data_IF_800455131106
#
_entry.id   IF_800455131106
#
_cell.length_a   1.000
_cell.length_b   1.000
_cell.length_c   1.000
_cell.angle_alpha   90.00
_cell.angle_beta   90.00
_cell.angle_gamma   90.00
#
_symmetry.space_group_name_H-M   'P 1'
#
loop_
_entity.id
_entity.type
_entity.pdbx_description
1 polymer ?
#
# COMPACT_ATOMS: atom_id res chain seq x y z
N UNK A 1 -11.16 7.09 4.73
CA UNK A 1 -10.96 8.48 3.69
C UNK A 1 -10.28 8.25 2.41
N UNK A 2 -10.58 8.55 1.15
CA UNK A 2 -10.75 7.70 -0.26
C UNK A 2 -9.03 7.38 -0.70
N UNK A 3 -9.02 5.65 0.00
CA UNK A 3 -7.73 5.19 -1.13
C UNK A 3 -7.60 5.53 -2.85
N UNK A 4 -6.74 6.33 -3.22
CA UNK A 4 -7.12 6.80 -5.03
C UNK A 4 -6.53 5.32 -5.39
N UNK A 5 -5.17 4.88 -5.31
CA UNK A 5 -4.66 3.87 -6.09
C UNK A 5 -4.13 3.11 -4.72
N UNK A 6 -4.02 1.86 -5.19
CA UNK A 6 -2.91 0.99 -4.16
C UNK A 6 -2.26 -0.05 -5.35
N UNK A 7 -1.26 -0.92 -5.07
CA UNK A 7 -0.39 -1.61 -5.94
C UNK A 7 -0.02 -2.85 -5.06
N UNK A 8 0.00 -4.03 -5.01
CA UNK A 8 0.73 -5.18 -4.24
C UNK A 8 2.27 -5.57 -5.34
N UNK A 9 3.43 -5.36 -4.16
CA UNK A 9 4.78 -5.39 -4.56
C UNK A 9 4.92 -7.37 -5.42
N UNK A 10 6.09 -6.99 -6.40
CA UNK A 10 5.51 -8.24 -7.30
C UNK A 10 5.63 -9.47 -7.01
N UNK A 11 6.57 -9.90 -5.45
CA UNK A 11 6.55 -11.03 -4.54
C UNK A 11 4.90 -11.43 -3.93
N UNK A 12 3.92 -10.60 -4.26
CA UNK A 12 2.71 -10.69 -3.69
C UNK A 12 2.38 -10.48 -2.34
N UNK A 13 3.62 -10.02 -1.63
CA UNK A 13 3.70 -10.35 -0.02
C UNK A 13 2.69 -9.31 0.36
N UNK A 14 2.98 -7.94 -0.05
CA UNK A 14 2.60 -6.51 0.29
C UNK A 14 1.94 -6.09 -0.23
N UNK A 15 0.73 -4.85 0.06
CA UNK A 15 0.01 -4.30 -0.40
C UNK A 15 0.26 -2.36 0.03
N UNK A 16 0.03 -1.90 -0.98
CA UNK A 16 0.67 -0.72 -0.59
C UNK A 16 -0.55 0.53 -1.04
N UNK A 17 -1.69 1.27 -0.06
CA UNK A 17 -2.07 2.14 -0.13
C UNK A 17 -1.93 3.54 -0.28
N UNK A 18 -2.56 4.19 -1.30
CA UNK A 18 -1.96 5.75 -1.16
C UNK A 18 -3.40 6.19 -0.89
N UNK A 19 -3.01 6.95 0.30
CA UNK A 19 -4.34 7.95 0.83
C UNK A 19 -4.48 9.27 0.66
N UNK A 20 -4.20 9.76 -1.06
CA UNK A 20 -5.07 11.14 -1.43
C UNK A 20 -5.24 12.17 -0.73
N UNK A 21 -6.11 11.67 0.41
CA UNK A 21 -6.43 13.03 1.30
C UNK A 21 -6.39 13.35 2.63
N UNK A 22 -5.13 11.42 3.30
CA UNK A 22 -4.22 11.79 4.53
C UNK A 22 -2.89 11.78 4.43
N UNK A 23 -2.77 12.57 2.76
CA UNK A 23 -1.16 12.54 3.22
C UNK A 23 -0.44 11.19 3.43
N UNK A 24 -0.93 9.93 3.29
CA UNK A 24 -0.16 8.95 3.19
C UNK A 24 -0.32 7.73 2.71
N UNK A 25 0.62 7.32 3.10
CA UNK A 25 0.89 5.64 2.40
C UNK A 25 0.82 4.32 3.41
N UNK A 26 -0.40 3.63 3.28
CA UNK A 26 -0.53 2.85 4.36
C UNK A 26 0.45 1.21 3.53
N UNK A 27 0.86 0.40 4.30
CA UNK A 27 1.27 -1.23 4.19
C UNK A 27 0.73 -1.89 4.57
N UNK A 28 0.31 -3.07 3.98
CA UNK A 28 -0.30 -4.54 4.42
C UNK A 28 0.58 -5.54 3.96
N UNK A 29 0.82 -6.12 5.04
CA UNK A 29 1.03 -7.55 4.28
C UNK A 29 -0.22 -8.54 4.18
N UNK A 30 -0.14 -9.07 2.67
CA UNK A 30 -1.13 -10.22 2.39
C UNK A 30 -0.98 -11.10 2.90
N UNK A 31 -1.85 -12.08 3.83
CA UNK A 31 -1.81 -13.84 4.11
C UNK A 31 -2.01 -14.43 2.55
N UNK A 32 -0.70 -15.69 2.58
CA UNK A 32 -0.82 -16.50 1.43
C UNK A 32 -1.71 -16.91 1.21
N UNK A 33 -2.48 -17.74 2.33
CA UNK A 33 -3.98 -18.50 2.69
C UNK A 33 -4.77 -18.25 2.15
N UNK A 34 -5.09 -17.09 2.96
CA UNK A 34 -6.63 -16.30 2.80
C UNK A 34 -6.61 -15.02 2.40
N UNK A 35 -5.28 -14.44 2.00
CA UNK A 35 -5.56 -13.37 1.13
C UNK A 35 -5.77 -11.63 2.28
N UNK A 36 -6.29 -12.04 3.13
CA UNK A 36 -6.52 -11.15 4.58
C UNK A 36 -5.20 -9.97 4.65
N UNK A 37 -5.32 -8.95 4.70
CA UNK A 37 -4.67 -7.82 4.83
C UNK A 37 -4.23 -7.26 6.19
N UNK A 38 -2.95 -7.72 7.05
CA UNK A 38 -2.65 -7.34 7.94
C UNK A 38 -1.77 -5.43 7.54
N UNK A 39 -2.56 -4.51 8.48
CA UNK A 39 -1.71 -3.73 8.71
C UNK A 39 0.05 -4.13 9.39
N UNK A 40 1.23 -3.41 8.56
CA UNK A 40 2.39 -3.29 9.42
C UNK A 40 2.88 -2.48 9.20
N UNK A 41 3.23 -1.65 10.29
CA UNK A 41 4.19 -0.58 10.83
C UNK A 41 3.64 0.77 10.76
N UNK A 42 3.96 1.80 10.79
CA UNK A 42 3.15 3.03 10.58
C UNK A 42 3.02 3.36 9.15
N UNK A 43 2.12 4.51 8.78
CA UNK A 43 1.88 5.23 7.37
C UNK A 43 3.48 5.59 7.33
N UNK A 44 3.42 5.61 6.03
CA UNK A 44 4.59 6.50 5.58
C UNK A 44 4.08 8.02 4.91
N UNK A 45 4.78 8.85 5.68
CA UNK A 45 4.23 10.25 5.07
C UNK A 45 4.29 10.49 3.82
N UNK A 46 3.56 10.66 2.40
CA UNK A 46 3.67 11.60 1.62
C UNK A 46 2.43 12.41 0.96
N UNK A 47 2.89 13.68 0.25
CA UNK A 47 1.71 14.60 0.34
C UNK A 47 1.07 13.99 -0.88
N UNK A 48 -0.17 14.15 -0.70
CA UNK A 48 -1.39 13.71 -1.94
C UNK A 48 -0.87 12.64 -2.87
N UNK A 49 -0.63 10.97 -2.43
CA UNK A 49 -0.21 10.24 -3.29
C UNK A 49 -1.30 9.73 -3.88
N UNK A 50 -0.88 9.47 -5.50
CA UNK A 50 -2.02 9.09 -6.45
C UNK A 50 -2.06 7.89 -7.07
N UNK A 51 -0.60 7.95 -6.98
CA UNK A 51 -0.32 6.56 -7.88
C UNK A 51 0.76 6.10 -6.80
N UNK A 52 1.31 4.43 -7.20
CA UNK A 52 2.08 3.42 -7.03
C UNK A 52 2.71 2.09 -8.05
N UNK A 53 3.89 2.66 -8.29
CA UNK A 53 4.72 1.68 -9.21
C UNK A 53 5.71 1.16 -8.45
N UNK A 54 6.00 -0.24 -8.98
CA UNK A 54 7.06 -1.18 -8.66
C UNK A 54 8.16 -1.03 -9.42
N UNK A 55 9.32 -0.69 -9.85
CA UNK A 55 10.48 -0.78 -10.42
C UNK A 55 10.79 -1.99 -10.44
N UNK A 56 11.31 -2.82 -11.75
CA UNK A 56 11.91 -3.87 -11.72
C UNK A 56 13.26 -3.21 -11.28
N UNK A 57 14.07 -4.69 -10.87
CA UNK A 57 15.33 -3.85 -10.45
C UNK A 57 16.49 -3.95 -11.95
#
# INVERSE_FOLDING_TARGET
KTPRNFGIDPTGKYLLACGQSSDTIAVFRIDGDSGLLAPIGETIAVPVPVCVKFVAP
#
